data_IF_685468330749
#
_entry.id   IF_685468330749
#
_cell.length_a   1.000
_cell.length_b   1.000
_cell.length_c   1.000
_cell.angle_alpha   90.00
_cell.angle_beta   90.00
_cell.angle_gamma   90.00
#
_symmetry.space_group_name_H-M   'P 1'
#
loop_
_entity.id
_entity.type
_entity.pdbx_description
1 polymer ?
#
# COMPACT_ATOMS: atom_id res chain seq x y z
N UNK A 1 -13.79 -5.50 -20.86
CA UNK A 1 -13.53 -3.99 -19.48
C UNK A 1 -14.18 -4.40 -18.53
N UNK A 2 -14.54 -5.90 -17.88
CA UNK A 2 -15.28 -6.23 -16.85
C UNK A 2 -14.79 -6.98 -15.63
N UNK A 3 -14.10 -5.74 -14.84
CA UNK A 3 -13.24 -5.93 -13.66
C UNK A 3 -13.94 -5.24 -12.31
N UNK A 4 -15.16 -4.19 -12.55
CA UNK A 4 -15.73 -2.95 -12.28
C UNK A 4 -16.91 -3.51 -10.54
N UNK A 5 -17.32 -4.67 -11.24
CA UNK A 5 -18.51 -4.87 -10.42
C UNK A 5 -18.87 -5.54 -9.42
N UNK A 6 -17.26 -5.89 -9.03
CA UNK A 6 -16.94 -6.68 -7.62
C UNK A 6 -16.72 -5.44 -6.23
N UNK A 7 -16.48 -4.33 -6.75
CA UNK A 7 -15.86 -3.89 -5.02
C UNK A 7 -17.46 -3.37 -4.56
N UNK A 8 -18.15 -3.13 -4.34
CA UNK A 8 -19.36 -2.82 -3.67
C UNK A 8 -19.57 -3.63 -2.33
N UNK A 9 -19.17 -4.84 -2.33
CA UNK A 9 -19.43 -5.57 -1.16
C UNK A 9 -18.52 -6.00 -0.20
N UNK A 10 -17.28 -4.89 -0.06
CA UNK A 10 -16.57 -4.91 1.33
C UNK A 10 -16.56 -3.17 1.99
N UNK A 11 -16.88 -2.33 1.53
CA UNK A 11 -16.54 -1.10 2.06
C UNK A 11 -16.69 -0.89 3.61
N UNK A 12 -17.73 -1.22 3.91
CA UNK A 12 -18.30 -1.54 5.06
C UNK A 12 -16.84 -2.10 5.95
N UNK A 13 -16.40 -3.27 5.92
CA UNK A 13 -15.30 -3.85 6.76
C UNK A 13 -13.89 -2.91 6.43
N UNK A 14 -13.37 -2.72 5.42
CA UNK A 14 -12.66 -1.20 5.09
C UNK A 14 -12.36 -0.27 5.69
N UNK A 15 -13.99 0.25 5.91
CA UNK A 15 -13.85 1.17 6.83
C UNK A 15 -13.46 0.91 8.50
N UNK A 16 -14.22 0.24 8.53
CA UNK A 16 -14.08 -0.95 10.05
C UNK A 16 -12.47 -0.88 10.16
N UNK A 17 -11.72 -1.36 9.19
CA UNK A 17 -10.28 -1.95 9.59
C UNK A 17 -9.78 -0.63 9.36
N UNK A 18 -10.12 0.75 8.58
CA UNK A 18 -9.20 2.17 9.06
C UNK A 18 -9.39 2.73 10.24
N UNK A 19 -10.96 2.43 10.56
CA UNK A 19 -10.79 3.21 11.64
C UNK A 19 -10.47 2.64 13.02
N UNK A 20 -10.42 0.76 13.14
CA UNK A 20 -9.44 0.18 14.23
C UNK A 20 -7.98 0.78 14.04
N UNK A 21 -7.52 0.96 12.40
CA UNK A 21 -6.10 1.11 12.14
C UNK A 21 -5.64 3.22 12.94
N UNK A 22 -6.31 3.63 12.53
CA UNK A 22 -6.26 5.13 13.03
C UNK A 22 -6.42 5.33 14.78
N UNK A 23 -7.45 4.21 15.27
CA UNK A 23 -7.57 3.85 16.44
C UNK A 23 -6.18 3.21 17.28
N UNK A 24 -5.61 2.76 16.31
CA UNK A 24 -4.05 1.95 17.36
C UNK A 24 -3.50 3.01 17.50
N UNK A 25 -3.31 4.68 16.81
CA UNK A 25 -2.15 5.71 17.11
C UNK A 25 -2.49 5.64 19.19
N UNK A 26 -4.06 5.69 19.21
CA UNK A 26 -4.43 5.85 20.73
C UNK A 26 -3.76 5.12 21.83
N UNK A 27 -4.14 5.17 22.64
CA UNK A 27 -3.72 4.33 24.19
C UNK A 27 -3.75 2.92 23.95
N UNK A 28 -4.32 2.35 22.81
CA UNK A 28 -4.75 1.08 22.91
C UNK A 28 -3.60 0.04 22.55
N UNK A 29 -2.68 -0.41 23.22
CA UNK A 29 -2.07 -1.05 22.93
C UNK A 29 -2.08 -2.14 22.11
N UNK A 30 -3.10 -2.87 22.57
CA UNK A 30 -3.23 -4.38 21.88
C UNK A 30 -3.67 -3.72 20.40
N UNK A 31 -3.98 -3.09 19.76
CA UNK A 31 -4.28 -2.47 18.69
C UNK A 31 -3.31 -2.05 17.84
N UNK A 32 -2.39 -1.21 18.50
CA UNK A 32 -0.97 -0.49 18.19
C UNK A 32 -0.09 -2.06 17.79
N UNK A 33 -0.06 -3.06 18.41
CA UNK A 33 0.74 -4.51 18.37
C UNK A 33 0.13 -5.42 17.55
N UNK A 34 -0.81 -4.96 16.95
CA UNK A 34 -1.86 -5.92 16.01
C UNK A 34 -1.15 -5.50 14.48
N UNK A 35 -1.57 -4.15 14.40
CA UNK A 35 -1.21 -3.52 13.84
C UNK A 35 0.69 -3.15 13.42
N UNK A 36 0.87 -3.19 13.86
CA UNK A 36 2.23 -2.94 13.98
C UNK A 36 3.33 -4.08 13.31
N UNK A 37 2.12 -4.95 13.59
CA UNK A 37 3.01 -6.82 13.39
C UNK A 37 2.17 -6.94 11.88
N UNK A 38 0.49 -6.62 11.72
CA UNK A 38 0.44 -6.65 10.07
C UNK A 38 1.36 -5.84 9.22
N UNK A 39 1.68 -4.60 9.18
CA UNK A 39 2.57 -3.36 8.64
C UNK A 39 3.93 -4.08 8.43
N UNK A 40 4.75 -5.18 9.16
CA UNK A 40 5.68 -5.90 9.25
C UNK A 40 5.33 -6.80 8.22
N UNK A 41 4.16 -7.66 8.35
CA UNK A 41 3.89 -8.73 7.43
C UNK A 41 3.94 -8.66 6.24
N UNK A 42 3.15 -7.75 5.55
CA UNK A 42 3.11 -6.97 4.56
C UNK A 42 4.31 -6.62 3.77
N UNK A 43 5.00 -5.70 4.97
CA UNK A 43 6.33 -5.47 4.11
C UNK A 43 7.11 -6.86 4.03
N UNK A 44 6.95 -7.89 4.60
CA UNK A 44 8.03 -8.67 4.65
C UNK A 44 7.52 -9.89 3.53
N UNK A 45 6.11 -10.02 2.86
CA UNK A 45 5.90 -10.36 1.61
C UNK A 45 6.23 -9.34 0.56
N UNK A 46 6.31 -8.54 0.63
CA UNK A 46 6.63 -7.31 -0.98
C UNK A 46 8.15 -7.22 -0.89
N UNK A 47 9.10 -6.81 0.49
CA UNK A 47 10.35 -7.29 0.16
C UNK A 47 10.76 -8.22 -0.66
N UNK A 48 10.58 -9.51 -0.54
CA UNK A 48 10.91 -10.72 -1.28
C UNK A 48 10.90 -10.24 -2.75
N UNK A 49 10.08 -9.22 -3.58
CA UNK A 49 9.64 -9.27 -4.60
C UNK A 49 11.10 -8.16 -5.07
N UNK A 50 10.93 -7.29 -4.16
CA UNK A 50 12.10 -6.02 -4.67
C UNK A 50 13.56 -6.62 -4.85
N UNK A 51 13.94 -7.23 -4.17
CA UNK A 51 15.16 -8.64 -4.04
C UNK A 51 14.80 -9.09 -5.21
N UNK A 52 14.21 -10.20 -5.49
CA UNK A 52 13.69 -11.13 -6.60
C UNK A 52 14.28 -10.20 -7.95
N UNK A 53 13.51 -8.89 -8.35
CA UNK A 53 13.50 -8.07 -9.41
C UNK A 53 15.06 -7.34 -9.23
N UNK A 54 15.61 -6.97 -8.17
CA UNK A 54 17.23 -6.94 -8.16
C UNK A 54 18.17 -7.96 -9.22
N UNK A 55 17.97 -8.68 -8.53
CA UNK A 55 18.54 -10.01 -8.73
C UNK A 55 18.40 -10.69 -10.51
N UNK A 56 17.12 -10.26 -10.93
CA UNK A 56 16.85 -10.39 -12.23
C UNK A 56 17.22 -9.03 -13.05
N UNK A 57 17.88 -7.95 -12.42
CA UNK A 57 17.98 -6.57 -12.76
C UNK A 57 17.09 -5.95 -12.98
N UNK A 58 15.75 -5.97 -12.79
CA UNK A 58 14.58 -5.27 -12.89
C UNK A 58 14.40 -3.91 -12.20
N UNK A 59 15.36 -4.34 -11.06
CA UNK A 59 14.86 -2.74 -10.38
C UNK A 59 16.47 -2.16 -9.82
N UNK A 60 16.77 -1.64 -9.58
CA UNK A 60 18.24 -0.70 -9.19
C UNK A 60 18.46 -1.63 -7.88
N UNK A 61 20.36 -1.36 -7.93
CA UNK A 61 20.48 -2.37 -6.75
C UNK A 61 20.59 -1.58 -5.31
N UNK A 62 20.38 0.23 -5.61
CA UNK A 62 20.75 1.19 -4.69
C UNK A 62 19.52 1.10 -4.00
N UNK A 63 18.46 0.97 -4.31
CA UNK A 63 17.02 0.46 -3.54
C UNK A 63 17.33 -0.36 -2.37
N UNK A 64 16.68 0.57 -1.46
CA UNK A 64 16.35 -0.07 -0.20
C UNK A 64 15.26 -0.88 -0.15
N UNK A 65 15.26 -2.30 0.02
CA UNK A 65 14.22 -3.11 -0.73
C UNK A 65 12.85 -2.86 1.06
N UNK A 66 12.97 -2.72 1.84
CA UNK A 66 12.16 -2.74 3.08
C UNK A 66 11.62 -1.12 3.23
N UNK A 67 12.24 -0.17 2.41
CA UNK A 67 12.27 0.84 2.11
C UNK A 67 11.02 1.57 1.46
N UNK A 68 11.48 1.46 0.11
CA UNK A 68 10.15 1.63 -0.66
C UNK A 68 9.35 0.87 -0.53
N UNK A 69 8.97 -0.35 -0.16
CA UNK A 69 7.94 -1.21 0.82
C UNK A 69 7.12 -0.77 1.29
N UNK A 70 7.85 0.26 2.00
CA UNK A 70 7.11 0.92 3.21
C UNK A 70 6.59 2.09 2.35
N UNK A 71 7.29 2.72 1.59
CA UNK A 71 6.45 3.82 0.96
C UNK A 71 5.62 3.20 0.00
N UNK A 72 5.22 2.50 -0.57
CA UNK A 72 4.36 1.76 -1.22
C UNK A 72 3.39 1.46 -1.05
N UNK A 73 2.98 0.80 0.22
CA UNK A 73 2.25 0.56 1.59
C UNK A 73 1.46 2.10 1.98
N UNK A 74 2.09 2.86 2.40
CA UNK A 74 2.20 4.06 2.98
C UNK A 74 1.27 4.79 2.00
N UNK A 75 1.49 5.01 1.02
CA UNK A 75 0.92 5.43 -0.30
C UNK A 75 -0.13 5.01 -0.84
N UNK A 76 -1.09 3.54 -1.28
CA UNK A 76 -1.74 2.95 -1.37
C UNK A 76 -2.72 2.78 -0.30
N UNK A 77 -2.50 2.33 0.96
CA UNK A 77 -3.40 2.79 2.14
C UNK A 77 -3.87 3.98 2.28
N UNK A 78 -2.89 5.27 1.89
CA UNK A 78 -3.10 6.80 1.98
C UNK A 78 -4.84 6.99 0.64
N UNK A 79 -3.92 6.48 -0.23
CA UNK A 79 -5.71 6.59 -1.80
C UNK A 79 -6.51 5.82 -1.00
N UNK A 80 -6.51 4.20 -0.33
CA UNK A 80 -7.81 3.84 0.14
C UNK A 80 -8.47 4.34 1.12
N UNK A 81 -7.79 5.14 2.22
CA UNK A 81 -8.84 5.72 3.16
C UNK A 81 -9.41 6.91 2.12
N UNK A 82 -8.81 7.72 1.58
CA UNK A 82 -9.12 9.26 1.38
C UNK A 82 -10.29 8.65 -0.12
N UNK A 83 -10.54 7.31 -0.25
CA UNK A 83 -11.36 7.37 -1.67
C UNK A 83 -12.61 6.95 -0.36
N UNK A 84 -12.48 6.16 1.11
CA UNK A 84 -13.64 6.09 1.22
C UNK A 84 -14.12 7.42 2.46
N UNK A 85 -13.42 8.63 2.16
CA UNK A 85 -13.83 9.65 3.11
C UNK A 85 -14.43 10.48 1.53
N UNK A 86 -13.52 10.62 0.71
CA UNK A 86 -14.63 11.32 -0.92
C UNK A 86 -14.60 10.29 -1.70
N UNK A 87 -15.88 9.41 -1.78
CA UNK A 87 -16.72 8.87 -3.30
C UNK A 87 -16.64 9.44 -4.73
N UNK A 88 -16.08 10.25 -4.44
CA UNK A 88 -15.79 11.18 -6.15
C UNK A 88 -14.89 11.43 -6.24
N UNK A 89 -13.16 11.21 -5.62
CA UNK A 89 -12.40 10.86 -5.88
C UNK A 89 -11.60 10.45 -6.97
N UNK A 90 -11.21 11.27 -8.02
CA UNK A 90 -10.81 10.35 -9.09
C UNK A 90 -9.36 9.44 -8.97
N UNK A 91 -10.01 8.33 -9.39
CA UNK A 91 -8.71 6.95 -8.52
C UNK A 91 -7.31 6.97 -9.73
N UNK A 92 -8.09 7.14 -11.01
CA UNK A 92 -6.84 6.82 -12.13
C UNK A 92 -6.32 8.00 -12.81
N UNK A 93 -5.85 9.20 -12.02
CA UNK A 93 -4.74 9.85 -12.18
C UNK A 93 -3.91 9.50 -10.76
N UNK A 94 -4.13 9.18 -9.69
CA UNK A 94 -3.52 8.51 -8.46
C UNK A 94 -2.87 7.27 -8.82
N UNK A 95 -3.22 6.31 -9.23
CA UNK A 95 -2.74 4.96 -9.57
C UNK A 95 -1.66 5.43 -10.76
N UNK A 96 -1.94 6.58 -11.81
CA UNK A 96 -1.12 6.43 -12.84
C UNK A 96 -0.13 7.01 -12.50
N UNK A 97 -0.23 8.22 -11.53
CA UNK A 97 1.05 8.24 -11.01
C UNK A 97 1.96 8.10 -10.41
N UNK A 98 1.61 7.14 -9.25
CA UNK A 98 2.01 5.71 -8.78
C UNK A 98 2.60 5.18 -9.36
N UNK A 99 2.09 4.57 -10.11
CA UNK A 99 2.40 3.51 -11.29
C UNK A 99 3.98 4.24 -12.04
N UNK A 100 3.80 5.14 -12.10
CA UNK A 100 5.11 6.34 -12.76
C UNK A 100 6.08 6.48 -12.01
N UNK A 101 5.75 6.95 -10.82
CA UNK A 101 6.89 7.16 -9.32
C UNK A 101 7.49 5.84 -9.07
N UNK A 102 6.69 5.01 -8.67
CA UNK A 102 7.25 3.66 -8.89
C UNK A 102 7.73 2.94 -9.70
N UNK A 103 7.75 2.82 -11.00
CA UNK A 103 8.64 1.80 -12.02
C UNK A 103 9.49 2.88 -12.47
N UNK A 104 9.21 4.02 -12.92
CA UNK A 104 10.58 5.05 -13.72
C UNK A 104 11.69 5.33 -12.29
N UNK A 105 10.87 5.14 -11.33
CA UNK A 105 11.73 5.02 -9.94
C UNK A 105 12.54 4.14 -9.61
N UNK A 106 12.20 3.02 -9.88
CA UNK A 106 12.68 1.67 -9.27
C UNK A 106 13.64 0.98 -10.81
N UNK A 107 13.01 1.31 -11.53
CA UNK A 107 13.66 0.90 -12.81
C UNK A 107 15.40 1.01 -13.12
N UNK A 108 15.96 0.08 -13.36
CA UNK A 108 17.43 0.05 -13.99
C UNK A 108 17.83 1.15 -15.22
N UNK A 109 18.27 2.07 -15.12
CA UNK A 109 18.09 2.97 -16.29
C UNK A 109 19.15 2.34 -17.66
#
# INVERSE_FOLDING_TARGET
>A
MRAVEGYHHDTSRLRLFYVLMFDAIGPREDLRTRFAQLHTHLRDLCEHWIGAGQQDGEIRADVAPRAIVTILIAALGGIAYQALIDPDLDLDPLYRDLDALAIDGLRMR
#
